data_IF_594691671194
#
_entry.id   IF_594691671194
#
_cell.length_a   1.000
_cell.length_b   1.000
_cell.length_c   1.000
_cell.angle_alpha   90.00
_cell.angle_beta   90.00
_cell.angle_gamma   90.00
#
_symmetry.space_group_name_H-M   'P 1'
#
loop_
_entity.id
_entity.type
_entity.pdbx_description
1 polymer ?
#
# COMPACT_ATOMS: atom_id res chain seq x y z
N UNK A 1 11.33 40.86 19.63
CA UNK A 1 10.65 39.55 19.24
C UNK A 1 11.16 38.58 19.27
N UNK A 2 10.94 37.87 20.76
CA UNK A 2 11.74 37.89 21.62
C UNK A 2 11.54 35.87 20.56
N UNK A 3 12.84 34.75 20.58
CA UNK A 3 12.49 33.87 20.05
C UNK A 3 12.85 32.74 21.08
N UNK A 4 11.39 32.50 21.24
CA UNK A 4 11.12 31.68 22.55
C UNK A 4 12.04 30.05 21.93
N UNK A 5 13.16 29.48 22.41
CA UNK A 5 13.81 28.19 22.17
C UNK A 5 12.70 27.16 22.86
N UNK A 6 11.96 26.77 22.25
CA UNK A 6 11.19 25.65 22.58
C UNK A 6 12.32 24.46 22.36
N UNK A 7 12.60 23.85 23.47
CA UNK A 7 13.78 22.72 23.85
C UNK A 7 12.41 21.72 23.44
N UNK A 8 13.43 21.18 21.84
CA UNK A 8 12.04 19.65 21.41
C UNK A 8 12.48 18.79 22.16
N UNK A 9 11.84 17.54 23.11
CA UNK A 9 12.13 16.96 23.71
C UNK A 9 12.36 15.82 23.07
N UNK A 10 13.20 14.98 23.14
CA UNK A 10 13.99 14.31 21.71
C UNK A 10 13.84 13.25 23.32
N UNK A 11 13.23 11.96 22.85
CA UNK A 11 12.46 11.27 23.69
C UNK A 11 11.61 10.38 23.49
N UNK A 12 11.84 9.19 23.39
CA UNK A 12 10.34 8.19 23.42
C UNK A 12 9.78 8.36 24.08
N UNK A 13 7.95 8.84 23.45
CA UNK A 13 6.53 9.14 23.40
C UNK A 13 6.24 7.97 24.56
N UNK A 14 5.93 7.53 25.45
CA UNK A 14 5.63 6.47 26.32
C UNK A 14 4.30 6.24 26.20
N UNK A 15 3.28 7.28 25.91
CA UNK A 15 2.07 7.14 25.04
C UNK A 15 1.88 6.00 23.99
N UNK A 16 2.48 6.41 22.65
CA UNK A 16 2.30 5.73 21.99
C UNK A 16 3.40 4.43 21.52
N UNK A 17 4.56 4.49 22.42
CA UNK A 17 5.76 3.64 22.05
C UNK A 17 5.03 1.92 23.35
N UNK A 18 4.58 2.13 24.68
CA UNK A 18 4.28 1.19 25.35
C UNK A 18 3.01 0.79 24.97
N UNK A 19 2.03 1.12 24.20
CA UNK A 19 0.69 0.51 23.94
C UNK A 19 1.19 -0.41 22.60
N UNK A 20 1.92 -0.43 22.02
CA UNK A 20 1.84 -0.55 20.66
C UNK A 20 3.28 -1.80 21.00
N UNK A 21 4.02 -1.52 21.76
CA UNK A 21 5.00 -3.11 22.02
C UNK A 21 4.33 -3.44 22.58
N UNK A 22 3.40 -3.56 24.15
CA UNK A 22 2.75 -4.43 24.63
C UNK A 22 1.87 -5.44 23.59
N UNK A 23 1.08 -4.73 23.02
CA UNK A 23 0.15 -5.27 21.80
C UNK A 23 0.63 -6.22 21.06
N UNK A 24 2.04 -6.05 20.36
CA UNK A 24 2.52 -7.06 19.58
C UNK A 24 3.28 -7.84 20.12
N UNK A 25 3.61 -7.56 21.49
CA UNK A 25 4.65 -8.73 22.32
C UNK A 25 3.47 -9.90 23.12
N UNK A 26 2.21 -9.40 23.03
CA UNK A 26 1.01 -10.05 23.56
C UNK A 26 0.38 -10.84 22.41
N UNK A 27 0.12 -10.25 21.30
CA UNK A 27 -0.13 -10.93 19.95
C UNK A 27 1.17 -12.15 19.79
N UNK A 28 2.35 -12.60 20.03
CA UNK A 28 3.53 -12.99 19.39
C UNK A 28 3.51 -13.99 20.47
N UNK A 29 3.54 -13.74 22.07
CA UNK A 29 3.27 -14.60 23.07
C UNK A 29 1.89 -15.78 22.89
N UNK A 30 0.79 -14.97 21.98
CA UNK A 30 -0.11 -15.74 22.03
C UNK A 30 -0.24 -16.83 21.22
N UNK A 31 0.58 -16.37 20.02
CA UNK A 31 0.97 -17.17 18.55
C UNK A 31 1.67 -18.49 18.93
N UNK A 32 2.82 -18.25 19.80
CA UNK A 32 3.54 -19.48 20.50
C UNK A 32 3.64 -20.45 21.12
N UNK A 33 2.46 -20.09 21.77
CA UNK A 33 1.61 -20.85 23.02
C UNK A 33 1.37 -22.14 22.34
N UNK A 34 0.01 -21.70 20.97
CA UNK A 34 -0.30 -22.56 20.39
C UNK A 34 -0.53 -22.31 18.93
N UNK A 35 -0.12 -22.86 18.43
CA UNK A 35 0.10 -22.82 16.53
C UNK A 35 -1.21 -23.08 15.67
N UNK A 36 -1.69 -24.35 16.51
CA UNK A 36 -2.97 -25.01 15.80
C UNK A 36 -4.08 -24.02 16.42
N UNK A 37 -4.18 -23.64 17.51
CA UNK A 37 -5.26 -22.73 17.75
C UNK A 37 -5.74 -21.55 17.09
N UNK A 38 -3.84 -20.96 17.09
CA UNK A 38 -3.48 -19.82 16.33
C UNK A 38 -3.65 -19.46 14.61
N UNK A 39 -3.66 -20.59 14.11
CA UNK A 39 -3.64 -20.88 12.76
C UNK A 39 -5.41 -21.44 12.61
N UNK A 40 -6.51 -21.81 13.06
CA UNK A 40 -7.66 -21.76 13.38
C UNK A 40 -8.26 -20.53 13.03
N UNK A 41 -7.78 -19.95 14.41
CA UNK A 41 -8.43 -18.67 14.28
C UNK A 41 -8.05 -17.69 12.94
N UNK A 42 -6.63 -17.28 12.74
CA UNK A 42 -6.69 -16.68 11.72
C UNK A 42 -7.14 -16.94 10.58
N UNK A 43 -7.21 -18.41 9.68
CA UNK A 43 -8.31 -18.65 8.74
C UNK A 43 -10.00 -18.44 9.08
N UNK A 44 -10.49 -18.18 10.30
CA UNK A 44 -11.91 -18.17 10.59
C UNK A 44 -11.68 -16.25 10.30
N UNK A 45 -10.73 -15.69 10.91
CA UNK A 45 -10.90 -14.02 10.70
C UNK A 45 -10.55 -13.63 9.55
N UNK A 46 -9.34 -14.46 8.81
CA UNK A 46 -9.24 -14.35 7.46
C UNK A 46 -10.46 -14.26 6.11
N UNK A 47 -11.75 -15.85 6.41
CA UNK A 47 -12.68 -15.62 5.68
C UNK A 47 -13.40 -14.98 6.06
N UNK A 48 -13.69 -14.36 7.42
CA UNK A 48 -14.91 -13.31 8.18
C UNK A 48 -14.50 -12.00 7.32
N UNK A 49 -13.45 -11.72 7.04
CA UNK A 49 -12.89 -10.09 6.77
C UNK A 49 -13.68 -10.44 5.30
N UNK A 50 -13.03 -11.17 4.72
CA UNK A 50 -12.99 -11.24 3.21
C UNK A 50 -14.26 -11.70 2.61
N UNK A 51 -15.11 -12.66 3.28
CA UNK A 51 -16.34 -12.75 3.30
C UNK A 51 -17.72 -11.46 3.08
N UNK A 52 -17.46 -10.64 4.48
CA UNK A 52 -18.17 -10.12 4.93
C UNK A 52 -18.02 -8.67 4.70
N UNK A 53 -16.55 -7.77 4.68
CA UNK A 53 -16.05 -6.73 4.56
C UNK A 53 -15.44 -6.72 2.69
N UNK A 54 -15.10 -7.93 2.06
CA UNK A 54 -15.00 -7.74 0.70
C UNK A 54 -15.73 -6.74 -0.23
N UNK A 55 -16.81 -6.80 -0.02
CA UNK A 55 -17.51 -5.53 -0.88
C UNK A 55 -17.28 -4.14 -0.58
N UNK A 56 -16.82 -3.99 0.78
CA UNK A 56 -16.10 -2.42 1.26
C UNK A 56 -14.63 -2.30 0.59
N UNK A 57 -14.02 -3.48 0.63
CA UNK A 57 -12.26 -2.82 0.11
C UNK A 57 -12.44 -2.68 -1.36
N UNK A 58 -13.66 -3.33 -2.18
CA UNK A 58 -13.27 -3.32 -3.54
C UNK A 58 -14.41 -1.83 -3.57
N UNK A 59 -14.87 -1.27 -3.31
CA UNK A 59 -15.58 -0.07 -3.16
C UNK A 59 -14.08 1.27 -2.95
N UNK A 60 -13.46 0.51 -1.87
CA UNK A 60 -12.71 1.53 -1.52
C UNK A 60 -11.70 1.84 -2.30
N UNK A 61 -11.54 0.73 -3.06
CA UNK A 61 -10.75 0.87 -3.99
C UNK A 61 -11.31 1.88 -5.91
N UNK A 62 -12.03 1.60 -5.45
CA UNK A 62 -12.87 2.24 -6.86
C UNK A 62 -12.88 3.71 -6.09
N UNK A 63 -13.55 3.72 -5.46
CA UNK A 63 -13.11 5.30 -4.62
C UNK A 63 -12.06 6.24 -4.84
N UNK A 64 -11.25 5.32 -4.38
CA UNK A 64 -9.85 5.79 -4.34
C UNK A 64 -9.07 6.12 -5.71
N UNK A 65 -9.53 5.24 -6.69
CA UNK A 65 -9.03 4.86 -7.92
C UNK A 65 -9.31 6.58 -9.05
N UNK A 66 -10.90 7.10 -7.88
CA UNK A 66 -11.91 7.93 -8.41
C UNK A 66 -11.25 9.25 -8.14
N UNK A 67 -11.07 9.32 -6.77
CA UNK A 67 -10.49 10.25 -6.18
C UNK A 67 -9.02 10.45 -6.65
N UNK A 68 -8.26 9.67 -6.80
CA UNK A 68 -7.04 9.95 -8.03
C UNK A 68 -7.02 10.78 -9.47
N UNK A 69 -8.09 9.95 -10.06
CA UNK A 69 -8.77 11.02 -11.44
C UNK A 69 -8.87 12.50 -11.16
N UNK A 70 -10.25 12.49 -10.05
CA UNK A 70 -10.07 14.07 -9.02
C UNK A 70 -9.12 14.83 -9.43
N UNK A 71 -7.70 14.17 -8.55
CA UNK A 71 -6.99 15.11 -8.06
C UNK A 71 -6.11 15.28 -9.44
N UNK A 72 -6.11 14.33 -10.27
CA UNK A 72 -5.26 15.07 -11.64
C UNK A 72 -5.89 15.86 -12.55
N UNK A 73 -7.50 15.67 -12.57
CA UNK A 73 -8.13 16.76 -13.52
C UNK A 73 -8.86 17.90 -13.25
N UNK A 74 -9.46 17.48 -11.33
CA UNK A 74 -9.80 18.27 -10.64
C UNK A 74 -8.70 19.22 -10.59
N UNK A 75 -9.41 20.73 -9.28
CA UNK A 75 -8.66 21.70 -8.93
C UNK A 75 -7.72 21.73 -8.89
N UNK A 76 -7.29 21.12 -8.24
CA UNK A 76 -5.74 20.55 -7.35
C UNK A 76 -4.93 20.35 -8.21
N UNK A 77 -4.55 19.73 -9.71
CA UNK A 77 -4.16 19.43 -10.31
C UNK A 77 -2.72 20.79 -11.00
N UNK A 78 -3.06 21.79 -10.56
CA UNK A 78 -2.26 23.18 -11.07
C UNK A 78 -1.63 23.30 -9.43
N UNK A 79 -2.05 22.67 -9.20
CA UNK A 79 -1.95 23.35 -7.27
C UNK A 79 0.10 22.77 -7.32
N UNK A 80 0.84 23.75 -7.03
CA UNK A 80 2.08 23.71 -6.70
C UNK A 80 2.45 23.05 -5.16
N UNK A 81 3.35 21.74 -4.37
CA UNK A 81 3.35 21.42 -3.55
C UNK A 81 4.38 22.09 -2.97
N UNK A 82 4.12 23.24 -2.49
CA UNK A 82 5.79 24.51 -1.59
C UNK A 82 5.69 25.52 -2.62
N UNK A 83 6.09 26.21 -2.34
CA UNK A 83 6.56 28.18 -3.12
C UNK A 83 7.86 27.74 -4.04
N UNK A 84 8.72 26.82 -3.50
CA UNK A 84 9.92 26.63 -3.75
C UNK A 84 10.17 25.88 -4.91
N UNK A 85 11.72 26.39 -5.67
CA UNK A 85 12.03 24.98 -6.75
C UNK A 85 12.02 23.75 -5.99
N UNK A 86 12.08 22.73 -6.96
CA UNK A 86 12.11 21.55 -6.80
C UNK A 86 13.75 20.80 -6.09
N UNK A 87 13.86 20.33 -5.18
CA UNK A 87 15.24 20.07 -4.74
C UNK A 87 16.29 18.90 -5.36
N UNK A 88 14.81 17.82 -6.40
CA UNK A 88 15.66 17.14 -6.70
C UNK A 88 15.77 17.47 -8.47
N UNK A 89 16.90 17.05 -9.31
CA UNK A 89 15.70 17.04 -10.71
C UNK A 89 14.96 15.87 -11.15
N UNK A 90 14.04 16.13 -12.12
CA UNK A 90 13.32 15.10 -12.64
C UNK A 90 13.36 13.48 -12.58
N UNK A 91 14.58 13.75 -13.34
CA UNK A 91 14.98 12.35 -13.60
C UNK A 91 15.80 11.99 -12.22
N UNK A 92 16.09 12.31 -11.13
CA UNK A 92 16.93 11.71 -10.11
C UNK A 92 14.98 11.25 -9.38
N UNK A 93 14.15 12.43 -9.08
CA UNK A 93 12.74 12.12 -8.67
C UNK A 93 12.14 10.67 -8.74
N UNK A 94 12.45 10.12 -10.49
CA UNK A 94 11.90 9.55 -11.04
C UNK A 94 12.76 8.05 -10.33
N UNK A 95 13.80 8.07 -10.75
CA UNK A 95 14.61 6.84 -9.48
C UNK A 95 14.51 6.59 -8.22
N UNK A 96 13.99 7.66 -7.79
CA UNK A 96 13.05 7.92 -6.05
C UNK A 96 12.62 6.76 -5.84
N UNK A 97 11.14 7.21 -6.44
CA UNK A 97 10.19 6.30 -7.23
C UNK A 97 10.53 4.72 -6.97
N UNK A 98 11.39 4.77 -8.06
CA UNK A 98 11.39 3.18 -8.86
C UNK A 98 12.31 2.92 -7.63
N UNK A 99 13.27 3.26 -7.13
CA UNK A 99 13.91 2.13 -5.37
C UNK A 99 12.83 1.82 -5.06
N UNK A 100 12.16 3.00 -4.25
CA UNK A 100 10.69 2.42 -3.19
C UNK A 100 9.76 1.24 -4.19
N UNK A 101 9.87 1.10 -4.82
CA UNK A 101 9.30 -0.20 -5.07
C UNK A 101 9.61 -1.37 -5.13
N UNK A 102 10.92 -1.94 -5.07
CA UNK A 102 12.18 -2.83 -5.17
C UNK A 102 11.60 -3.68 -3.52
N UNK A 103 11.12 -4.20 -3.54
CA UNK A 103 10.54 -5.29 -2.39
C UNK A 103 10.74 -6.48 -2.74
N UNK A 104 11.29 -7.41 -1.61
CA UNK A 104 11.26 -8.98 -1.57
C UNK A 104 9.77 -9.26 -1.90
N UNK A 105 8.76 -8.81 -1.62
CA UNK A 105 7.15 -8.76 -1.46
C UNK A 105 6.42 -9.16 -2.95
N UNK A 106 7.19 -8.43 -3.61
CA UNK A 106 6.79 -8.36 -5.24
C UNK A 106 7.69 -9.31 -5.95
N UNK A 107 9.24 -9.85 -5.76
CA UNK A 107 9.53 -10.84 -6.14
C UNK A 107 8.71 -12.40 -5.87
N UNK A 108 8.45 -12.22 -4.60
CA UNK A 108 7.91 -13.79 -4.20
C UNK A 108 6.48 -13.54 -4.63
N UNK A 109 5.58 -12.75 -4.78
CA UNK A 109 4.02 -12.82 -5.33
C UNK A 109 4.87 -13.08 -6.64
N UNK A 110 5.00 -12.33 -7.24
CA UNK A 110 5.61 -12.09 -8.91
C UNK A 110 5.92 -13.40 -9.78
N UNK A 111 6.64 -14.42 -8.72
CA UNK A 111 6.82 -15.58 -9.08
C UNK A 111 5.35 -16.90 -9.20
N UNK A 112 4.87 -16.79 -7.98
CA UNK A 112 4.14 -17.55 -7.50
C UNK A 112 2.81 -17.47 -7.68
N UNK A 113 2.28 -16.46 -8.34
CA UNK A 113 0.66 -15.51 -8.58
C UNK A 113 0.26 -16.34 -9.73
N UNK A 114 1.14 -16.33 -10.91
CA UNK A 114 1.10 -17.30 -11.81
C UNK A 114 0.77 -18.74 -11.77
N UNK A 115 1.12 -18.91 -10.85
CA UNK A 115 0.97 -20.49 -10.62
C UNK A 115 -0.41 -21.06 -10.06
N UNK A 116 -1.39 -20.06 -9.17
CA UNK A 116 -2.44 -19.76 -8.45
C UNK A 116 -3.63 -19.64 -9.21
N UNK A 117 -3.03 -18.70 -10.21
CA UNK A 117 -4.13 -18.54 -10.82
C UNK A 117 -4.98 -19.49 -11.96
N UNK A 118 -3.50 -20.35 -12.40
CA UNK A 118 -3.31 -21.65 -13.28
C UNK A 118 -4.22 -22.67 -12.89
N UNK A 119 -3.80 -23.08 -11.39
CA UNK A 119 -4.57 -24.09 -10.33
C UNK A 119 -5.62 -24.16 -9.88
N UNK A 120 -5.68 -22.62 -9.79
CA UNK A 120 -7.25 -22.86 -9.25
C UNK A 120 -7.69 -21.14 -9.82
N UNK A 121 -8.59 -21.32 -10.73
CA UNK A 121 -8.86 -20.43 -11.87
C UNK A 121 -10.29 -20.01 -11.41
N UNK A 122 -10.06 -18.29 -11.01
CA UNK A 122 -11.42 -17.76 -10.92
C UNK A 122 -12.42 -17.83 -12.45
N UNK A 123 -13.69 -18.27 -12.37
CA UNK A 123 -14.46 -17.99 -12.96
C UNK A 123 -15.16 -19.55 -13.51
N UNK A 124 -14.70 -20.23 -12.57
CA UNK A 124 -15.25 -22.11 -12.84
C UNK A 124 -14.90 -22.82 -14.30
N UNK A 125 -13.27 -22.12 -14.71
CA UNK A 125 -12.61 -22.87 -15.62
C UNK A 125 -12.09 -24.33 -15.25
N UNK A 126 -11.66 -25.10 -16.15
CA UNK A 126 -10.67 -26.31 -15.85
C UNK A 126 -9.18 -25.83 -15.62
N UNK A 127 -9.10 -26.33 -14.43
CA UNK A 127 -7.38 -25.73 -14.56
C UNK A 127 -6.87 -26.90 -15.96
N UNK A 128 -5.36 -25.88 -15.80
CA UNK A 128 -4.53 -26.47 -16.57
C UNK A 128 -4.86 -26.51 -18.68
N UNK A 129 -6.47 -25.54 -18.88
CA UNK A 129 -6.36 -25.99 -19.82
C UNK A 129 -6.07 -24.70 -21.04
N UNK A 130 -6.39 -25.17 -22.22
CA UNK A 130 -5.09 -24.03 -23.20
C UNK A 130 -6.55 -22.83 -22.85
N UNK A 131 -7.36 -23.05 -22.47
CA UNK A 131 -7.95 -21.66 -23.32
C UNK A 131 -8.00 -21.06 -21.66
N UNK A 132 -7.67 -21.24 -20.44
CA UNK A 132 -6.90 -21.02 -19.24
C UNK A 132 -5.44 -20.23 -18.99
N UNK A 133 -4.95 -20.59 -20.08
CA UNK A 133 -3.49 -20.10 -19.75
C UNK A 133 -3.79 -18.82 -20.64
N UNK A 134 -4.55 -18.46 -21.80
CA UNK A 134 -4.42 -17.48 -22.41
C UNK A 134 -5.47 -16.08 -21.30
N UNK A 135 -6.28 -16.83 -20.42
CA UNK A 135 -7.15 -15.51 -19.04
C UNK A 135 -5.84 -15.27 -18.04
N UNK A 136 -5.11 -16.22 -18.48
CA UNK A 136 -4.45 -16.28 -17.15
C UNK A 136 -2.95 -15.28 -17.27
N UNK A 137 -2.60 -14.96 -18.37
CA UNK A 137 -1.45 -14.65 -18.92
C UNK A 137 -1.10 -12.91 -18.65
N UNK A 138 -2.83 -12.26 -19.56
CA UNK A 138 -2.30 -10.91 -19.23
C UNK A 138 -2.71 -10.23 -17.84
N UNK A 139 -3.42 -11.52 -16.61
CA UNK A 139 -3.59 -11.07 -15.38
C UNK A 139 -2.00 -11.28 -14.53
N UNK A 140 -1.30 -11.95 -14.95
CA UNK A 140 0.24 -12.15 -14.47
C UNK A 140 1.02 -11.62 -15.03
N UNK A 141 0.71 -11.03 -16.26
CA UNK A 141 1.76 -9.81 -17.20
C UNK A 141 1.98 -8.20 -16.33
N UNK A 142 0.24 -8.24 -16.01
CA UNK A 142 -0.04 -7.03 -15.42
C UNK A 142 0.81 -6.61 -13.69
N UNK A 143 1.38 -7.85 -12.98
CA UNK A 143 2.01 -8.52 -11.90
C UNK A 143 3.59 -8.05 -12.02
N UNK A 144 4.04 -7.72 -13.30
CA UNK A 144 5.80 -7.17 -13.45
C UNK A 144 6.40 -8.78 -14.12
N UNK A 145 5.54 -9.68 -14.63
CA UNK A 145 6.16 -10.34 -15.82
C UNK A 145 6.01 -9.86 -16.99
N UNK A 146 7.12 -10.07 -17.89
CA UNK A 146 7.13 -9.26 -19.12
C UNK A 146 6.20 -9.60 -20.21
N UNK A 147 5.69 -9.40 -20.51
CA UNK A 147 5.21 -8.97 -21.73
C UNK A 147 4.79 -7.27 -22.46
N UNK A 148 5.83 -7.36 -22.70
CA UNK A 148 4.86 -5.57 -23.76
C UNK A 148 4.66 -4.54 -22.89
N UNK A 149 5.59 -3.60 -22.18
CA UNK A 149 5.66 -2.72 -21.88
C UNK A 149 4.71 -1.56 -22.09
N UNK A 150 3.35 -1.75 -21.15
CA UNK A 150 2.59 -1.13 -20.25
C UNK A 150 2.26 -1.02 -19.22
N UNK A 151 2.45 0.05 -18.65
CA UNK A 151 2.37 0.12 -16.83
C UNK A 151 0.65 0.05 -16.52
N UNK A 152 0.38 -1.09 -15.82
CA UNK A 152 -0.63 -1.72 -15.25
C UNK A 152 -0.57 -1.06 -13.60
N UNK A 153 -2.11 -0.74 -13.09
CA UNK A 153 -2.11 -0.21 -12.24
C UNK A 153 -1.47 -0.28 -10.25
N UNK A 154 -1.00 -1.50 -10.52
CA UNK A 154 -0.62 -1.82 -9.16
C UNK A 154 0.50 -1.18 -8.29
N UNK A 155 1.32 -0.70 -9.98
CA UNK A 155 3.11 -0.11 -9.43
C UNK A 155 2.32 1.51 -8.32
N UNK A 156 1.13 2.30 -8.80
CA UNK A 156 0.51 3.27 -8.19
C UNK A 156 -0.18 4.01 -6.81
N UNK A 157 0.04 2.15 -6.22
CA UNK A 157 -1.13 2.87 -5.11
C UNK A 157 -0.22 2.86 -3.58
N UNK A 158 0.88 2.22 -3.09
CA UNK A 158 1.91 2.68 -2.23
C UNK A 158 2.41 4.14 -2.28
N UNK A 159 2.82 4.42 -3.38
CA UNK A 159 3.19 6.13 -3.23
C UNK A 159 2.39 7.30 -3.21
N UNK A 160 0.68 7.38 -3.84
CA UNK A 160 0.14 8.36 -4.11
C UNK A 160 -0.32 9.02 -2.65
N UNK A 161 -1.41 7.66 -1.91
CA UNK A 161 -1.64 7.71 -0.93
C UNK A 161 -0.87 8.34 0.41
N UNK A 162 0.37 7.67 0.29
CA UNK A 162 1.11 7.72 1.59
C UNK A 162 2.03 8.85 1.10
N UNK A 163 2.17 9.44 -0.57
CA UNK A 163 3.33 10.61 -0.44
C UNK A 163 1.97 11.70 -0.28
N UNK A 164 1.31 11.68 -0.89
CA UNK A 164 0.01 12.87 -0.86
C UNK A 164 -0.27 13.41 0.49
N UNK A 165 -0.80 11.84 0.63
CA UNK A 165 -0.90 12.17 2.73
C UNK A 165 0.21 13.21 2.93
N UNK A 166 1.40 12.42 3.04
CA UNK A 166 2.23 12.78 4.19
C UNK A 166 2.60 14.49 3.13
N UNK A 167 2.67 14.72 2.21
CA UNK A 167 3.50 15.85 1.70
C UNK A 167 2.72 17.21 1.92
N UNK A 168 1.31 16.37 1.49
CA UNK A 168 0.51 17.63 2.08
C UNK A 168 -0.26 18.24 3.27
N UNK A 169 0.48 17.17 4.40
CA UNK A 169 0.72 17.48 5.93
C UNK A 169 1.89 18.43 6.77
N UNK A 170 3.15 18.00 5.61
CA UNK A 170 4.11 18.99 5.39
C UNK A 170 4.58 20.36 4.63
N UNK A 171 3.58 20.20 3.58
CA UNK A 171 3.73 21.32 2.71
C UNK A 171 2.85 22.46 2.91
N UNK A 172 1.67 21.64 3.55
CA UNK A 172 0.18 23.19 3.78
C UNK A 172 0.86 23.84 4.29
N UNK A 173 0.60 25.09 4.64
CA UNK A 173 0.39 25.87 5.42
C UNK A 173 0.23 25.61 6.50
N UNK A 174 1.17 25.34 7.93
CA UNK A 174 1.09 24.58 9.04
C UNK A 174 -0.21 25.10 9.88
N UNK A 175 -1.08 24.43 9.92
CA UNK A 175 -2.57 24.18 11.09
C UNK A 175 -1.49 23.93 12.02
N UNK A 176 -1.84 24.71 13.18
CA UNK A 176 -0.85 25.02 14.42
C UNK A 176 -1.92 23.60 14.91
N UNK A 177 -0.91 22.61 15.00
CA UNK A 177 -1.41 21.55 16.02
C UNK A 177 -0.51 21.95 17.56
N UNK A 178 -1.97 21.99 17.36
CA UNK A 178 -1.44 22.30 19.23
C UNK A 178 -3.07 21.61 20.19
N UNK A 179 -3.29 21.48 21.32
CA UNK A 179 -2.46 21.04 22.11
C UNK A 179 -0.87 20.29 22.57
#
# INVERSE_FOLDING_TARGET
MQTENSKRKTGIEPKVFFPSLIIVALLCYLTIRDLDASNAVINSVFNYITYTWGWAFEWYMVVMLGGWFWLIFGPFAQRRLGDEAPEFSTVSWIFMMFASCTSAAVLFWGSIEIYYYVATPPFGLTPFSTPLKRWAWPIACSTGDRCHGRPTASWRWPSVTSCLSVRSVWYAPAAPWSP
#
